data_IF_396002704963
#
_entry.id   IF_396002704963
#
_cell.length_a   1.000
_cell.length_b   1.000
_cell.length_c   1.000
_cell.angle_alpha   90.00
_cell.angle_beta   90.00
_cell.angle_gamma   90.00
#
_symmetry.space_group_name_H-M   'P 1'
#
loop_
_entity.id
_entity.type
_entity.pdbx_description
1 polymer ?
#
# COMPACT_ATOMS: atom_id res chain seq x y z
N UNK A 1 4.35 7.43 45.55
CA UNK A 1 4.91 7.81 47.09
C UNK A 1 5.35 8.99 46.90
N UNK A 2 5.10 10.09 48.10
CA UNK A 2 5.18 10.78 48.58
C UNK A 2 6.87 11.17 48.62
N UNK A 3 8.03 11.55 48.07
CA UNK A 3 9.34 11.68 49.13
C UNK A 3 9.84 12.70 49.83
N UNK A 4 9.89 12.30 51.37
CA UNK A 4 10.12 13.53 51.86
C UNK A 4 11.55 13.77 52.03
N UNK A 5 11.39 15.63 51.95
CA UNK A 5 12.94 16.09 51.16
C UNK A 5 13.44 16.42 52.72
N UNK A 6 14.16 15.92 53.12
CA UNK A 6 14.66 16.80 54.52
C UNK A 6 16.30 17.44 54.63
N UNK A 7 16.52 17.72 53.20
CA UNK A 7 17.80 18.18 53.45
C UNK A 7 17.81 18.95 52.22
N UNK A 8 19.06 20.43 51.62
CA UNK A 8 18.87 20.68 50.10
C UNK A 8 19.27 20.22 49.28
N UNK A 9 18.80 19.11 48.01
CA UNK A 9 19.50 18.60 47.11
C UNK A 9 18.45 18.33 46.29
N UNK A 10 19.16 17.64 45.17
CA UNK A 10 18.21 17.39 43.52
C UNK A 10 17.63 15.57 44.01
N UNK A 11 16.21 15.81 44.15
CA UNK A 11 15.44 14.78 44.22
C UNK A 11 14.90 14.57 42.78
N UNK A 12 15.32 13.26 42.38
CA UNK A 12 14.45 12.46 41.24
C UNK A 12 13.61 11.85 42.06
N UNK A 13 12.39 11.92 41.40
CA UNK A 13 11.07 11.26 40.91
C UNK A 13 10.68 10.34 39.80
N UNK A 14 10.97 9.21 39.36
CA UNK A 14 10.95 8.54 38.75
C UNK A 14 9.20 8.24 38.66
N UNK A 15 8.30 9.05 37.45
CA UNK A 15 7.12 8.79 37.19
C UNK A 15 7.13 7.46 36.10
N UNK A 16 6.84 6.80 35.96
CA UNK A 16 6.66 5.90 34.94
C UNK A 16 5.80 6.71 33.98
N UNK A 17 6.02 8.17 33.38
CA UNK A 17 5.70 7.92 32.04
C UNK A 17 4.96 6.76 31.29
N UNK A 18 4.06 6.65 30.89
CA UNK A 18 3.37 5.53 30.16
C UNK A 18 3.86 6.53 28.67
N UNK A 19 4.83 6.20 28.13
CA UNK A 19 5.87 6.16 26.85
C UNK A 19 4.49 6.30 25.67
N UNK A 20 3.80 6.87 25.65
CA UNK A 20 3.09 7.06 24.19
C UNK A 20 4.20 6.76 22.68
N UNK A 21 4.23 5.71 22.28
CA UNK A 21 4.56 5.65 20.79
C UNK A 21 3.86 5.16 20.16
N UNK A 22 3.97 5.56 18.92
CA UNK A 22 3.06 5.00 17.19
C UNK A 22 4.50 3.98 17.26
N UNK A 23 3.99 2.90 16.71
CA UNK A 23 4.86 1.54 16.12
C UNK A 23 4.71 1.27 15.03
N UNK A 24 5.25 1.55 13.66
CA UNK A 24 5.15 0.61 12.34
C UNK A 24 4.25 -0.50 12.32
N UNK A 25 3.18 -0.93 11.78
CA UNK A 25 2.88 -2.05 10.97
C UNK A 25 3.13 -2.63 10.05
N UNK A 26 3.33 -3.81 9.77
CA UNK A 26 3.48 -4.13 8.34
C UNK A 26 2.89 -4.11 7.50
N UNK A 27 3.65 -3.31 6.35
CA UNK A 27 2.72 -2.39 5.35
C UNK A 27 2.21 -2.83 3.96
N UNK A 28 2.38 -4.45 3.74
CA UNK A 28 1.84 -5.40 2.75
C UNK A 28 1.90 -6.05 3.24
N UNK A 29 0.25 -6.69 3.80
CA UNK A 29 -0.56 -7.67 3.85
C UNK A 29 -1.39 -7.77 2.96
N UNK A 30 -1.13 -8.60 1.96
CA UNK A 30 -2.46 -9.36 0.80
C UNK A 30 -3.14 -9.91 0.96
N UNK A 31 -4.81 -9.25 0.60
CA UNK A 31 -5.52 -10.58 0.59
C UNK A 31 -5.93 -10.54 -0.86
N UNK A 32 -5.89 -11.96 -1.32
CA UNK A 32 -5.73 -12.57 -2.26
C UNK A 32 -6.95 -12.98 -2.97
N UNK A 33 -7.90 -12.19 -3.95
CA UNK A 33 -9.00 -12.77 -4.15
C UNK A 33 -8.82 -14.61 -4.95
N UNK A 34 -9.53 -15.20 -4.74
CA UNK A 34 -10.71 -16.41 -5.34
C UNK A 34 -11.86 -16.73 -5.78
N UNK A 35 -11.85 -17.23 -6.52
CA UNK A 35 -13.43 -17.84 -7.08
C UNK A 35 -13.32 -19.56 -6.92
N UNK A 36 -14.13 -19.27 -5.77
CA UNK A 36 -14.93 -20.88 -5.20
C UNK A 36 -15.14 -21.45 -6.45
N UNK A 37 -14.70 -23.02 -6.32
CA UNK A 37 -14.82 -23.93 -7.66
C UNK A 37 -14.99 -24.89 -6.95
N UNK A 38 -16.24 -25.54 -7.23
CA UNK A 38 -16.57 -26.92 -6.64
C UNK A 38 -15.50 -27.86 -7.02
N UNK A 39 -15.17 -28.71 -6.10
CA UNK A 39 -13.73 -30.19 -6.09
C UNK A 39 -12.52 -29.38 -5.40
N UNK A 40 -12.41 -28.18 -5.73
CA UNK A 40 -11.40 -27.65 -5.03
C UNK A 40 -10.63 -27.41 -3.26
N UNK A 41 -9.78 -27.67 -2.89
CA UNK A 41 -9.44 -27.71 -1.45
C UNK A 41 -10.09 -26.49 -0.52
N UNK A 42 -10.11 -25.59 -1.39
CA UNK A 42 -10.33 -24.20 -0.50
C UNK A 42 -11.55 -23.72 -0.67
N UNK A 43 -12.72 -24.32 0.38
CA UNK A 43 -14.41 -24.66 0.58
C UNK A 43 -14.49 -23.33 1.61
N UNK A 44 -13.74 -22.73 2.39
CA UNK A 44 -14.14 -21.51 3.07
C UNK A 44 -14.19 -20.44 2.58
N UNK A 45 -14.88 -19.13 2.89
CA UNK A 45 -14.17 -18.02 2.16
C UNK A 45 -13.42 -17.36 2.80
N UNK A 46 -12.20 -17.38 3.68
CA UNK A 46 -11.03 -17.00 3.96
C UNK A 46 -9.93 -18.27 4.66
N UNK A 47 -8.57 -17.73 4.26
CA UNK A 47 -7.86 -18.70 5.04
C UNK A 47 -6.37 -18.08 4.87
N UNK A 48 -5.78 -18.24 5.92
CA UNK A 48 -4.59 -16.98 6.06
C UNK A 48 -3.42 -18.07 6.31
N UNK A 49 -2.27 -17.58 5.45
CA UNK A 49 -0.84 -18.56 5.49
C UNK A 49 -0.16 -17.20 6.16
N UNK A 50 0.94 -17.80 6.44
CA UNK A 50 2.47 -17.17 7.08
C UNK A 50 3.28 -17.31 6.22
N UNK A 51 3.65 -18.22 5.67
CA UNK A 51 4.16 -18.67 4.53
C UNK A 51 3.88 -19.89 3.54
N UNK A 52 4.79 -20.12 2.76
CA UNK A 52 4.47 -21.31 1.58
C UNK A 52 4.32 -22.88 1.85
N UNK A 53 4.98 -23.42 3.12
CA UNK A 53 4.66 -24.38 3.49
C UNK A 53 2.93 -24.75 3.86
N UNK A 54 2.54 -24.04 4.68
CA UNK A 54 1.34 -23.77 4.72
C UNK A 54 0.17 -23.55 3.95
N UNK A 55 0.24 -22.52 3.31
CA UNK A 55 -0.08 -22.76 2.00
C UNK A 55 0.03 -24.45 0.97
N UNK A 56 0.98 -24.84 0.80
CA UNK A 56 1.16 -26.42 0.22
C UNK A 56 0.25 -27.16 1.09
N UNK A 57 0.67 -27.55 2.42
CA UNK A 57 0.03 -28.37 3.05
C UNK A 57 -1.75 -28.37 3.32
N UNK A 58 -2.63 -27.36 2.55
CA UNK A 58 -3.68 -27.12 2.94
C UNK A 58 -4.28 -27.35 1.42
N UNK A 59 -3.26 -27.47 0.46
CA UNK A 59 -3.74 -27.98 -0.60
C UNK A 59 -3.92 -29.53 -0.65
N UNK A 60 -3.88 -30.54 0.06
CA UNK A 60 -3.96 -31.44 0.01
C UNK A 60 -3.17 -31.90 -1.01
N UNK A 61 -2.15 -32.27 -1.36
CA UNK A 61 -1.29 -32.57 -2.11
C UNK A 61 -1.92 -32.40 -3.45
N UNK A 62 -3.11 -31.68 -4.04
CA UNK A 62 -3.86 -31.39 -5.18
C UNK A 62 -2.46 -30.36 -5.67
N UNK A 63 -1.63 -30.65 -6.83
CA UNK A 63 -0.97 -29.53 -7.32
C UNK A 63 -1.94 -28.81 -8.31
N UNK A 64 -2.47 -27.76 -7.60
CA UNK A 64 -3.72 -26.99 -8.46
C UNK A 64 -2.78 -25.75 -9.49
N UNK A 65 -2.94 -25.99 -10.54
CA UNK A 65 -1.95 -24.99 -11.55
C UNK A 65 -3.18 -23.74 -11.67
N UNK A 66 -3.83 -23.52 -10.44
CA UNK A 66 -4.85 -22.70 -10.57
C UNK A 66 -4.15 -21.05 -10.20
N UNK A 67 -4.71 -19.87 -10.64
CA UNK A 67 -4.17 -18.35 -10.86
C UNK A 67 -3.88 -18.30 -9.68
N UNK A 68 -4.58 -18.78 -8.81
CA UNK A 68 -4.51 -17.81 -7.23
C UNK A 68 -3.11 -19.00 -6.23
N UNK A 69 -2.97 -19.84 -6.86
CA UNK A 69 -2.02 -20.65 -6.58
C UNK A 69 -0.65 -20.39 -6.82
N UNK A 70 -0.66 -19.79 -8.39
CA UNK A 70 0.50 -19.27 -8.84
C UNK A 70 1.06 -17.63 -7.98
N UNK A 71 -0.32 -17.15 -7.70
CA UNK A 71 -0.11 -15.42 -7.25
C UNK A 71 0.05 -15.47 -5.70
N UNK A 72 -0.21 -16.49 -5.00
CA UNK A 72 0.57 -16.75 -3.33
C UNK A 72 1.82 -17.25 -3.81
N UNK A 73 2.38 -18.35 -4.77
CA UNK A 73 3.67 -19.02 -4.63
C UNK A 73 4.74 -17.63 -5.49
N UNK A 74 3.96 -16.79 -6.23
CA UNK A 74 4.75 -15.52 -6.68
C UNK A 74 5.38 -14.80 -5.27
N UNK A 75 4.31 -14.33 -4.80
CA UNK A 75 4.18 -13.82 -3.28
C UNK A 75 5.46 -13.92 -2.23
N UNK A 76 5.13 -15.07 -1.92
CA UNK A 76 6.40 -15.82 -1.16
C UNK A 76 7.73 -15.78 -1.82
N UNK A 77 7.85 -15.76 -2.83
CA UNK A 77 9.21 -15.79 -3.80
C UNK A 77 9.81 -15.01 -3.75
N UNK A 78 8.83 -13.68 -3.67
CA UNK A 78 9.24 -12.26 -3.84
C UNK A 78 9.56 -11.71 -2.07
N UNK A 79 9.74 -12.30 -1.37
CA UNK A 79 9.80 -11.83 -0.17
C UNK A 79 8.57 -11.40 0.60
N UNK A 80 6.99 -11.54 0.27
CA UNK A 80 6.03 -11.75 0.90
C UNK A 80 6.05 -12.34 2.53
N UNK A 81 5.06 -11.99 3.29
CA UNK A 81 4.66 -12.50 4.57
C UNK A 81 3.44 -12.76 4.66
N UNK A 82 3.03 -12.80 5.60
CA UNK A 82 1.58 -12.95 6.00
C UNK A 82 0.72 -12.73 4.89
N UNK A 83 -0.15 -13.70 4.14
CA UNK A 83 -0.98 -12.72 3.20
C UNK A 83 -2.89 -14.03 3.21
N UNK A 84 -3.38 -13.03 3.25
CA UNK A 84 -4.78 -13.72 2.94
C UNK A 84 -5.24 -14.26 1.57
N UNK A 85 -5.81 -15.57 1.58
CA UNK A 85 -6.74 -16.13 0.09
C UNK A 85 -8.00 -15.49 0.94
N UNK A 86 -8.97 -15.21 0.13
CA UNK A 86 -10.57 -14.38 0.22
C UNK A 86 -11.53 -14.43 -1.00
N UNK A 87 -12.49 -15.41 -0.65
CA UNK A 87 -13.74 -15.31 -2.03
C UNK A 87 -14.15 -14.35 -2.27
N UNK A 88 -13.67 -13.95 -3.91
CA UNK A 88 -13.96 -12.87 -4.26
C UNK A 88 -15.50 -11.79 -3.68
N UNK A 89 -16.33 -12.50 -3.60
CA UNK A 89 -17.53 -11.91 -2.65
C UNK A 89 -17.67 -11.77 -1.80
N UNK A 90 -16.83 -12.10 -0.51
CA UNK A 90 -16.71 -12.10 0.39
C UNK A 90 -15.34 -10.60 0.92
N UNK A 91 -14.86 -10.36 0.12
CA UNK A 91 -13.28 -9.37 0.30
C UNK A 91 -14.41 -7.91 1.35
N UNK A 92 -15.56 -7.48 0.60
CA UNK A 92 -16.01 -6.50 1.51
C UNK A 92 -16.61 -6.65 2.92
N UNK A 93 -16.84 -7.74 3.44
CA UNK A 93 -17.24 -8.70 4.55
C UNK A 93 -15.70 -8.73 5.74
N UNK A 94 -14.84 -9.07 4.85
CA UNK A 94 -13.74 -9.62 5.59
C UNK A 94 -12.47 -8.21 6.05
N UNK A 95 -13.01 -7.09 4.57
CA UNK A 95 -12.36 -6.22 5.29
C UNK A 95 -12.50 -5.53 6.56
N UNK A 96 -13.83 -5.63 6.30
CA UNK A 96 -14.76 -5.43 7.87
C UNK A 96 -13.86 -5.94 9.76
N UNK A 97 -13.70 -6.84 9.25
CA UNK A 97 -13.18 -8.14 10.08
C UNK A 97 -11.50 -7.78 10.61
N UNK A 98 -11.21 -7.98 9.76
CA UNK A 98 -9.24 -7.74 9.88
C UNK A 98 -8.71 -6.60 9.27
N UNK A 99 -8.80 -6.13 10.32
CA UNK A 99 -7.97 -4.43 10.25
C UNK A 99 -5.84 -4.15 9.89
N UNK A 100 -6.13 -5.46 9.65
CA UNK A 100 -4.38 -5.93 9.37
C UNK A 100 -3.72 -6.14 7.98
N UNK A 101 -5.32 -6.34 6.97
CA UNK A 101 -5.17 -6.17 5.27
C UNK A 101 -4.69 -4.86 4.77
N UNK A 102 -3.77 -4.57 4.09
CA UNK A 102 -3.14 -3.44 3.37
C UNK A 102 -3.20 -3.58 1.77
N UNK A 103 -3.48 -4.34 1.22
CA UNK A 103 -3.60 -4.55 -0.12
C UNK A 103 -5.04 -5.71 -0.36
N UNK A 104 -5.57 -5.77 -1.66
CA UNK A 104 -6.41 -6.54 -2.25
C UNK A 104 -5.88 -6.92 -3.51
N UNK A 105 -5.15 -7.80 -3.36
CA UNK A 105 -4.90 -8.65 -4.98
C UNK A 105 -6.21 -9.39 -5.66
N UNK A 106 -6.96 -8.47 -7.06
CA UNK A 106 -7.48 -9.15 -8.08
C UNK A 106 -7.22 -10.40 -7.94
N UNK A 107 -6.03 -10.93 -8.29
CA UNK A 107 -5.58 -12.38 -8.77
C UNK A 107 -6.01 -12.71 -9.60
N UNK A 108 -6.83 -12.30 -10.90
CA UNK A 108 -7.40 -13.00 -12.09
C UNK A 108 -8.63 -13.19 -11.40
N UNK A 109 -9.38 -12.74 -10.96
CA UNK A 109 -11.10 -12.89 -10.47
C UNK A 109 -11.98 -11.45 -11.56
N UNK A 110 -11.03 -10.91 -12.23
CA UNK A 110 -11.51 -9.94 -13.12
C UNK A 110 -12.85 -8.65 -12.60
N UNK A 111 -13.61 -8.36 -13.50
CA UNK A 111 -14.46 -6.91 -12.83
C UNK A 111 -15.46 -7.23 -11.91
N UNK A 112 -15.41 -8.46 -11.34
CA UNK A 112 -16.50 -8.61 -10.44
C UNK A 112 -16.04 -8.08 -8.85
N UNK A 113 -14.94 -7.79 -8.96
CA UNK A 113 -14.30 -6.72 -7.88
C UNK A 113 -15.13 -5.49 -7.63
N UNK A 114 -14.99 -4.55 -8.94
CA UNK A 114 -15.23 -3.25 -9.15
C UNK A 114 -16.33 -2.75 -8.02
N UNK A 115 -17.76 -3.07 -8.26
CA UNK A 115 -18.76 -2.66 -7.11
C UNK A 115 -18.06 -3.21 -5.89
N UNK A 116 -17.36 -3.78 -5.32
CA UNK A 116 -16.85 -4.06 -3.77
C UNK A 116 -15.59 -3.02 -3.22
N UNK A 117 -15.04 -2.74 -4.33
CA UNK A 117 -13.69 -1.44 -4.29
C UNK A 117 -14.63 -0.40 -4.20
N UNK A 118 -15.21 -0.28 -4.73
CA UNK A 118 -15.91 1.44 -5.31
C UNK A 118 -16.57 1.62 -4.01
N UNK A 119 -17.26 0.43 -2.78
CA UNK A 119 -18.10 0.50 -2.02
C UNK A 119 -17.09 0.76 -0.89
N UNK A 120 -15.99 0.17 -0.59
CA UNK A 120 -15.11 0.38 0.16
C UNK A 120 -14.18 1.10 0.28
N UNK A 121 -13.92 1.75 -0.80
CA UNK A 121 -12.87 3.15 -1.12
C UNK A 121 -13.65 4.42 -0.50
N UNK A 122 -15.26 4.64 -0.68
CA UNK A 122 -16.02 5.46 -0.22
C UNK A 122 -16.15 5.50 1.28
N UNK A 123 -15.77 4.86 2.05
CA UNK A 123 -15.42 4.62 3.24
C UNK A 123 -14.62 5.40 4.09
N UNK A 124 -15.06 6.25 4.87
CA UNK A 124 -14.25 7.09 5.81
C UNK A 124 -13.01 6.35 6.69
N UNK A 125 -11.89 6.72 5.98
CA UNK A 125 -10.45 5.67 7.10
C UNK A 125 -10.40 4.77 6.06
N UNK A 126 -10.75 4.12 4.92
CA UNK A 126 -10.08 3.07 4.05
C UNK A 126 -8.73 3.44 3.86
N UNK A 127 -7.78 2.32 4.06
CA UNK A 127 -6.24 2.31 4.51
C UNK A 127 -6.11 1.01 3.30
N UNK A 128 -7.07 0.42 2.86
CA UNK A 128 -6.35 -1.01 1.70
C UNK A 128 -6.07 -0.04 -0.01
N UNK A 129 -5.07 -0.44 -0.21
CA UNK A 129 -4.86 -0.33 -1.51
C UNK A 129 -5.08 -1.71 -3.15
N UNK A 130 -5.55 -1.36 -3.80
CA UNK A 130 -6.45 -2.15 -4.50
C UNK A 130 -5.82 -2.58 -6.13
N UNK A 131 -5.15 -3.58 -6.06
CA UNK A 131 -4.09 -4.55 -7.23
C UNK A 131 -4.91 -5.05 -8.03
N UNK A 132 -5.48 -4.52 -9.55
CA UNK A 132 -6.32 -4.86 -10.34
C UNK A 132 -5.38 -5.85 -11.59
N UNK A 133 -6.13 -6.28 -12.30
CA UNK A 133 -5.66 -6.52 -12.97
C UNK A 133 -6.34 -6.40 -14.64
N UNK A 134 -5.48 -6.01 -15.42
CA UNK A 134 -6.23 -5.76 -17.19
C UNK A 134 -6.68 -6.99 -17.80
N UNK A 135 -7.70 -6.77 -18.70
CA UNK A 135 -7.56 -8.54 -19.80
C UNK A 135 -6.80 -8.74 -20.12
N UNK A 136 -6.99 -10.46 -19.89
CA UNK A 136 -5.54 -10.92 -20.90
C UNK A 136 -5.93 -11.22 -22.41
N UNK A 137 -5.32 -9.96 -22.59
CA UNK A 137 -5.57 -9.70 -24.21
C UNK A 137 -4.24 -8.77 -24.72
N UNK A 138 -4.21 -8.97 -25.84
CA UNK A 138 -3.14 -8.42 -26.10
C UNK A 138 -3.52 -6.72 -26.78
N UNK A 139 -3.23 -5.80 -26.55
CA UNK A 139 -3.77 -4.12 -26.61
C UNK A 139 -2.68 -3.72 -27.77
N UNK A 140 -3.51 -3.39 -29.15
CA UNK A 140 -3.34 -3.44 -30.40
C UNK A 140 -2.61 -1.85 -30.30
N UNK A 141 -2.28 -1.46 -31.90
CA UNK A 141 -2.00 0.33 -31.79
C UNK A 141 -3.15 0.77 -32.42
N UNK A 142 -4.04 0.47 -32.32
CA UNK A 142 -5.65 1.21 -32.65
C UNK A 142 -6.20 0.55 -31.59
N UNK A 143 -6.09 0.34 -30.37
CA UNK A 143 -6.85 0.31 -28.88
C UNK A 143 -6.32 1.32 -28.23
N UNK A 144 -8.11 2.19 -27.95
CA UNK A 144 -7.52 3.58 -27.36
C UNK A 144 -7.59 3.28 -25.54
N UNK A 145 -7.08 4.02 -24.97
CA UNK A 145 -6.84 4.16 -23.52
C UNK A 145 -8.34 4.20 -23.19
N UNK A 146 -9.29 4.87 -23.26
CA UNK A 146 -10.08 5.53 -23.42
C UNK A 146 -11.20 4.42 -22.98
N UNK A 147 -11.29 3.37 -24.04
CA UNK A 147 -12.08 2.45 -24.31
C UNK A 147 -11.86 0.88 -23.62
N UNK A 148 -10.31 0.81 -23.26
CA UNK A 148 -9.66 -0.45 -22.25
C UNK A 148 -9.98 0.01 -20.71
N UNK A 149 -10.07 1.01 -20.45
CA UNK A 149 -9.98 1.36 -18.73
C UNK A 149 -11.83 2.09 -19.12
N UNK A 150 -12.03 2.11 -19.80
CA UNK A 150 -13.49 2.84 -19.52
C UNK A 150 -14.39 1.87 -18.31
N UNK A 151 -13.80 0.51 -18.09
CA UNK A 151 -14.87 0.16 -16.68
C UNK A 151 -13.96 -0.02 -15.39
N UNK A 152 -13.01 0.69 -15.05
CA UNK A 152 -12.00 0.84 -13.70
C UNK A 152 -12.86 2.18 -13.46
N UNK A 153 -12.76 2.16 -12.07
CA UNK A 153 -13.38 3.09 -11.39
C UNK A 153 -12.16 4.36 -11.00
N UNK A 154 -12.10 5.43 -11.05
CA UNK A 154 -11.38 6.94 -10.95
C UNK A 154 -11.29 6.76 -9.28
N UNK A 155 -10.28 6.15 -8.98
CA UNK A 155 -9.58 6.02 -7.52
C UNK A 155 -8.18 5.74 -7.25
N UNK A 156 -8.04 6.68 -5.89
CA UNK A 156 -6.67 7.04 -5.72
C UNK A 156 -5.80 5.36 -4.79
N UNK A 157 -6.62 4.81 -4.35
CA UNK A 157 -6.71 3.76 -3.55
C UNK A 157 -6.04 2.23 -4.73
N UNK A 158 -6.60 2.40 -5.91
CA UNK A 158 -6.04 1.84 -6.86
C UNK A 158 -5.23 2.02 -8.23
N UNK A 159 -4.80 0.65 -8.62
CA UNK A 159 -4.37 0.53 -9.75
C UNK A 159 -3.78 -0.53 -10.73
N UNK A 160 -4.05 -0.45 -11.71
CA UNK A 160 -4.15 -1.62 -12.55
C UNK A 160 -3.09 -1.98 -13.58
N UNK A 161 -2.82 -3.09 -13.63
CA UNK A 161 -1.34 -3.60 -14.18
C UNK A 161 -1.66 -4.79 -15.72
N UNK A 162 -0.49 -4.63 -16.37
CA UNK A 162 -0.71 -5.49 -17.71
C UNK A 162 0.88 -5.86 -18.06
N UNK A 163 1.55 -6.42 -19.07
CA UNK A 163 0.48 -8.00 -19.12
C UNK A 163 0.32 -8.80 -18.09
N UNK A 164 -0.67 -9.69 -18.25
CA UNK A 164 -0.21 -11.13 -17.85
C UNK A 164 0.88 -11.82 -18.11
N UNK A 165 1.68 -12.45 -17.03
CA UNK A 165 2.91 -12.98 -17.02
C UNK A 165 2.70 -15.20 -16.92
N UNK A 166 3.66 -15.51 -17.69
CA UNK A 166 3.28 -17.25 -17.06
C UNK A 166 5.09 -17.73 -16.35
N UNK A 167 4.50 -18.46 -15.32
CA UNK A 167 5.16 -19.48 -14.66
C UNK A 167 5.92 -20.17 -16.07
N UNK A 168 7.38 -20.99 -15.56
CA UNK A 168 8.14 -21.41 -16.16
C UNK A 168 7.64 -23.10 -16.53
N UNK A 169 6.16 -23.14 -16.26
CA UNK A 169 5.49 -24.81 -16.40
C UNK A 169 4.16 -24.17 -17.24
N UNK A 170 4.51 -22.58 -17.73
CA UNK A 170 3.45 -22.47 -18.25
C UNK A 170 2.13 -21.58 -18.31
N UNK A 171 2.34 -21.57 -17.31
CA UNK A 171 1.18 -21.15 -15.98
C UNK A 171 0.68 -19.72 -16.32
N UNK A 172 -0.42 -19.23 -16.10
CA UNK A 172 -0.71 -17.66 -16.24
C UNK A 172 -0.59 -17.21 -14.97
N UNK A 173 0.21 -16.16 -14.89
CA UNK A 173 0.16 -14.91 -13.68
C UNK A 173 -0.46 -13.91 -13.60
N UNK A 174 -1.61 -13.37 -13.07
CA UNK A 174 -2.40 -12.29 -13.23
C UNK A 174 -0.97 -11.23 -12.85
N UNK A 175 -1.73 -9.82 -13.32
CA UNK A 175 -0.52 -8.49 -13.00
C UNK A 175 -1.10 -8.05 -11.89
N UNK A 176 -2.43 -8.34 -11.20
CA UNK A 176 -1.95 -8.16 -10.29
C UNK A 176 -1.46 -8.57 -9.24
N UNK A 177 -0.77 -9.98 -8.95
CA UNK A 177 -0.10 -10.87 -8.38
C UNK A 177 1.54 -10.62 -8.57
N UNK A 178 1.98 -10.22 -9.70
CA UNK A 178 3.02 -9.24 -10.04
C UNK A 178 3.33 -8.20 -9.35
N UNK A 179 2.23 -7.26 -9.24
CA UNK A 179 2.58 -6.09 -8.65
C UNK A 179 2.40 -6.12 -7.25
N UNK A 180 1.71 -7.18 -6.54
CA UNK A 180 2.06 -7.75 -4.90
C UNK A 180 3.42 -8.23 -4.61
N UNK A 181 4.10 -8.88 -5.67
CA UNK A 181 5.49 -9.53 -5.51
C UNK A 181 6.30 -7.99 -5.42
N UNK A 182 6.32 -6.81 -6.62
CA UNK A 182 7.37 -6.03 -6.43
C UNK A 182 6.97 -5.10 -5.14
N UNK A 183 5.61 -4.81 -4.96
CA UNK A 183 5.08 -4.12 -3.32
C UNK A 183 6.11 -4.86 -2.73
N UNK A 184 6.03 -6.08 -2.33
CA UNK A 184 6.57 -6.81 -1.50
C UNK A 184 8.04 -6.39 -0.92
N UNK A 185 8.37 -6.62 -2.41
CA UNK A 185 10.07 -6.17 -2.46
C UNK A 185 10.56 -4.74 -2.17
N UNK A 186 9.43 -4.27 -2.54
CA UNK A 186 10.11 -2.41 -2.27
C UNK A 186 9.82 -2.30 -0.53
N UNK A 187 8.99 -2.46 0.16
CA UNK A 187 8.63 -2.57 1.18
C UNK A 187 9.72 -3.04 2.32
N UNK A 188 10.22 -4.30 1.82
CA UNK A 188 11.33 -5.07 2.44
C UNK A 188 12.40 -4.51 2.55
N UNK A 189 12.67 -3.82 1.53
CA UNK A 189 13.95 -3.02 0.97
C UNK A 189 14.18 -1.72 1.36
N UNK A 190 12.88 -0.75 0.97
CA UNK A 190 13.15 0.56 0.26
C UNK A 190 12.44 1.00 1.39
N UNK A 191 11.07 0.54 1.58
CA UNK A 191 10.08 1.18 2.60
C UNK A 191 8.84 1.61 1.63
N UNK A 192 7.67 1.23 1.95
CA UNK A 192 6.60 2.13 1.55
C UNK A 192 6.33 3.14 0.55
N UNK A 193 6.73 3.89 0.78
CA UNK A 193 7.12 5.18 0.30
C UNK A 193 7.77 5.00 -0.95
N UNK A 194 8.50 3.97 -1.11
CA UNK A 194 9.23 3.95 -2.80
C UNK A 194 8.34 3.35 -3.80
N UNK A 195 8.62 3.67 -5.02
CA UNK A 195 7.76 3.25 -6.06
C UNK A 195 8.00 1.49 -6.33
N UNK A 196 7.15 0.78 -6.47
CA UNK A 196 7.41 -0.87 -6.51
C UNK A 196 7.48 -1.05 -8.18
N UNK A 197 8.35 -0.50 -8.85
CA UNK A 197 8.80 -0.08 -9.82
C UNK A 197 10.45 -0.35 -10.45
N UNK A 198 11.09 -1.29 -11.10
CA UNK A 198 12.56 -1.15 -11.65
C UNK A 198 13.19 -2.42 -10.38
N UNK A 199 12.16 -3.08 -10.07
CA UNK A 199 12.18 -4.51 -9.26
C UNK A 199 12.27 -5.81 -10.48
N UNK A 200 13.35 -6.83 -9.86
CA UNK A 200 13.04 -8.02 -10.63
C UNK A 200 12.40 -8.91 -10.11
N UNK A 201 11.03 -9.41 -10.99
CA UNK A 201 10.02 -10.08 -10.25
C UNK A 201 10.63 -11.79 -10.43
N UNK A 202 10.54 -12.08 -9.03
CA UNK A 202 11.08 -13.92 -9.30
C UNK A 202 10.18 -14.60 -9.36
N UNK A 203 10.16 -15.79 -10.23
CA UNK A 203 9.27 -16.43 -10.44
C UNK A 203 8.93 -16.52 -11.51
N UNK A 204 8.61 -15.22 -12.40
CA UNK A 204 7.83 -14.82 -13.77
C UNK A 204 9.13 -15.57 -15.01
N UNK A 205 8.26 -16.46 -16.07
CA UNK A 205 9.22 -16.64 -17.12
C UNK A 205 9.11 -15.74 -17.80
N UNK A 206 8.01 -15.54 -18.98
CA UNK A 206 7.52 -14.31 -20.00
C UNK A 206 6.25 -13.44 -19.68
N UNK A 207 6.50 -12.70 -20.34
CA UNK A 207 5.10 -11.75 -20.20
C UNK A 207 4.22 -11.86 -21.93
N UNK A 208 2.96 -12.42 -21.50
CA UNK A 208 2.13 -12.83 -22.51
C UNK A 208 2.16 -11.53 -23.86
N UNK A 209 2.61 -10.56 -23.84
CA UNK A 209 2.19 -9.57 -24.78
C UNK A 209 3.43 -8.65 -24.50
N UNK A 210 4.74 -8.54 -25.26
CA UNK A 210 5.30 -7.46 -25.35
C UNK A 210 4.92 -6.11 -25.09
N UNK A 211 5.61 -5.09 -24.31
CA UNK A 211 5.36 -3.97 -24.30
C UNK A 211 6.17 -3.10 -24.49
N UNK A 212 6.17 -2.22 -25.85
CA UNK A 212 6.89 -1.14 -26.32
C UNK A 212 6.73 0.66 -25.62
N UNK A 213 7.78 1.76 -25.56
CA UNK A 213 7.92 2.67 -25.35
C UNK A 213 6.12 3.33 -25.45
N UNK A 214 6.46 3.23 -26.79
CA UNK A 214 4.80 3.68 -27.50
C UNK A 214 3.57 2.87 -27.12
N UNK A 215 3.07 2.13 -27.00
CA UNK A 215 2.30 1.81 -25.71
C UNK A 215 2.38 1.60 -24.52
N UNK A 216 3.07 1.92 -23.73
CA UNK A 216 3.03 2.30 -22.27
C UNK A 216 2.82 3.95 -22.63
N UNK A 217 3.54 4.82 -23.29
CA UNK A 217 3.43 6.35 -23.07
C UNK A 217 1.58 6.78 -23.88
N UNK A 218 0.91 5.97 -24.20
CA UNK A 218 -0.03 6.12 -24.76
C UNK A 218 -1.59 5.98 -23.57
N UNK A 219 -0.71 4.43 -22.58
CA UNK A 219 -1.28 4.56 -21.60
C UNK A 219 -1.23 5.35 -20.18
N UNK A 220 -0.15 6.60 -19.83
CA UNK A 220 0.58 7.03 -18.68
C UNK A 220 -0.48 7.68 -18.54
N UNK A 221 -1.48 8.33 -18.66
CA UNK A 221 -2.35 9.43 -18.63
C UNK A 221 -3.61 9.07 -17.90
N UNK A 222 -4.23 10.11 -17.13
CA UNK A 222 -5.32 10.13 -16.55
C UNK A 222 -5.58 8.68 -15.57
N UNK A 223 -6.69 7.64 -15.99
CA UNK A 223 -7.12 6.42 -15.28
C UNK A 223 -5.69 5.43 -16.10
N UNK A 224 -3.98 5.65 -15.41
CA UNK A 224 -3.02 4.79 -15.73
C UNK A 224 -2.96 3.22 -15.99
N UNK A 225 -2.61 2.44 -16.57
CA UNK A 225 -1.95 1.59 -17.12
C UNK A 225 -0.87 1.24 -16.83
N UNK A 226 -0.33 0.40 -15.21
CA UNK A 226 1.03 0.26 -15.28
C UNK A 226 1.37 -0.84 -15.97
N UNK A 227 2.37 -0.96 -16.96
CA UNK A 227 2.74 -2.25 -17.18
C UNK A 227 4.24 -3.09 -16.85
N UNK A 228 4.43 -4.25 -17.39
CA UNK A 228 5.50 -4.99 -17.16
C UNK A 228 6.23 -4.79 -17.75
N UNK A 229 7.65 -4.98 -18.16
CA UNK A 229 8.30 -4.95 -18.99
C UNK A 229 9.51 -6.21 -18.93
N UNK A 230 10.17 -6.73 -20.39
CA UNK A 230 10.80 -7.21 -19.69
C UNK A 230 12.43 -6.53 -20.68
N UNK A 231 13.22 -6.64 -19.94
CA UNK A 231 14.70 -6.21 -19.97
C UNK A 231 15.56 -7.53 -20.48
N UNK A 232 16.64 -7.82 -21.17
CA UNK A 232 17.41 -8.85 -21.50
C UNK A 232 18.32 -8.81 -20.50
N UNK A 233 18.66 -8.18 -19.65
CA UNK A 233 19.91 -8.10 -18.83
C UNK A 233 19.32 -7.88 -17.50
N UNK A 234 18.20 -7.63 -17.34
CA UNK A 234 17.61 -7.21 -16.18
C UNK A 234 16.50 -8.24 -15.62
N UNK A 235 15.51 -8.76 -16.37
CA UNK A 235 14.62 -9.84 -16.58
C UNK A 235 13.09 -9.06 -16.31
N UNK A 236 12.25 -9.57 -16.05
CA UNK A 236 10.73 -8.74 -15.62
C UNK A 236 11.03 -7.70 -14.47
N UNK A 237 10.33 -6.55 -14.93
CA UNK A 237 9.98 -5.78 -14.01
C UNK A 237 8.61 -4.72 -14.37
N UNK A 238 8.63 -4.22 -13.00
CA UNK A 238 7.02 -3.33 -13.41
C UNK A 238 7.73 -2.06 -13.71
N UNK A 239 7.27 -1.25 -15.02
CA UNK A 239 7.60 0.34 -15.16
C UNK A 239 6.53 1.34 -15.37
N UNK A 240 6.01 1.01 -14.05
CA UNK A 240 4.94 2.19 -13.55
C UNK A 240 4.83 2.08 -12.30
N UNK A 241 4.03 3.35 -11.70
CA UNK A 241 3.88 3.79 -10.23
C UNK A 241 2.77 4.37 -10.28
N UNK A 242 1.31 4.31 -11.09
CA UNK A 242 0.59 5.58 -10.80
C UNK A 242 -0.72 4.93 -10.70
N UNK A 243 -1.53 5.56 -10.22
CA UNK A 243 -2.91 4.98 -9.32
C UNK A 243 -3.81 5.19 -10.26
N UNK A 244 -5.36 5.06 -10.34
CA UNK A 244 -6.46 5.29 -11.09
C UNK A 244 -6.94 6.51 -10.76
N UNK A 245 -6.02 7.69 -10.14
CA UNK A 245 -5.99 8.87 -9.89
C UNK A 245 -5.52 9.98 -10.49
N UNK A 246 -5.51 10.71 -11.41
CA UNK A 246 -4.84 11.39 -12.10
C UNK A 246 -4.78 13.17 -11.61
N UNK A 247 -4.90 12.84 -10.18
CA UNK A 247 -4.52 14.29 -9.40
C UNK A 247 -3.54 14.54 -8.81
N UNK A 248 -2.77 15.80 -8.90
CA UNK A 248 -1.53 15.93 -8.34
C UNK A 248 -1.04 15.54 -7.29
N UNK A 249 -1.94 15.17 -6.16
CA UNK A 249 -1.59 15.10 -4.79
C UNK A 249 -1.88 12.97 -4.82
N UNK A 250 -2.88 12.70 -6.19
CA UNK A 250 -2.48 11.24 -5.83
C UNK A 250 -2.41 10.57 -6.78
N UNK A 251 -1.68 10.68 -7.82
CA UNK A 251 -1.42 10.15 -8.81
C UNK A 251 -0.28 9.28 -8.57
N UNK A 252 0.67 8.84 -7.38
CA UNK A 252 1.34 8.30 -7.27
C UNK A 252 0.88 6.74 -6.41
N UNK A 253 1.34 5.64 -6.76
CA UNK A 253 0.85 4.69 -5.89
C UNK A 253 1.93 4.81 -4.83
N UNK A 254 2.94 4.49 -4.68
CA UNK A 254 3.77 5.25 -3.25
C UNK A 254 3.41 6.10 -1.76
N UNK A 255 2.70 7.32 -2.81
CA UNK A 255 2.14 8.32 -1.95
C UNK A 255 1.01 8.08 -1.26
N UNK A 256 -0.17 7.58 -2.20
CA UNK A 256 -1.19 6.83 -1.63
C UNK A 256 -1.05 5.89 -0.60
N UNK A 257 0.19 4.52 -0.84
CA UNK A 257 0.22 3.75 0.50
C UNK A 257 1.06 4.40 1.44
N UNK A 258 1.82 5.21 1.29
CA UNK A 258 2.55 6.31 2.82
C UNK A 258 1.81 7.03 3.47
N UNK A 259 0.36 7.48 2.85
CA UNK A 259 -1.02 8.10 3.45
C UNK A 259 -1.59 7.05 4.38
N UNK A 260 -1.56 5.55 3.68
CA UNK A 260 -2.44 4.57 4.15
C UNK A 260 -1.80 4.06 5.44
N UNK A 261 -0.46 4.01 5.56
CA UNK A 261 0.46 3.34 6.44
C UNK A 261 0.10 4.47 7.55
N UNK A 262 0.88 5.91 7.01
CA UNK A 262 0.54 6.60 8.48
C UNK A 262 -1.14 6.85 9.13
N UNK A 263 -1.57 6.76 8.25
CA UNK A 263 -3.37 6.76 8.99
C UNK A 263 -3.66 5.68 9.60
N UNK A 264 -3.10 4.57 9.45
CA UNK A 264 -3.56 2.95 9.52
C UNK A 264 -2.69 2.87 11.43
N UNK A 265 -1.29 3.66 11.73
CA UNK A 265 -0.40 3.45 12.55
C UNK A 265 -0.99 4.49 13.60
N UNK A 266 -1.12 5.36 13.17
CA UNK A 266 -1.54 6.89 14.37
C UNK A 266 -2.72 5.71 14.33
N UNK A 267 -4.04 5.78 14.12
CA UNK A 267 -5.42 5.14 14.20
C UNK A 267 -5.28 3.99 15.39
N UNK A 268 -4.39 3.39 14.95
CA UNK A 268 -3.96 2.01 15.96
C UNK A 268 -3.41 2.28 17.01
N UNK A 269 -2.65 3.50 17.16
CA UNK A 269 -2.17 3.54 18.25
C UNK A 269 -2.77 4.55 19.03
N UNK A 270 -3.33 5.13 18.24
CA UNK A 270 -4.79 6.13 19.45
C UNK A 270 -5.65 5.83 20.09
N UNK A 271 -5.78 4.61 19.67
CA UNK A 271 -7.00 3.00 20.18
C UNK A 271 -6.55 3.06 21.47
N UNK A 272 -5.26 3.38 21.89
CA UNK A 272 -4.54 3.69 23.60
C UNK A 272 -5.23 4.76 24.19
N UNK A 273 -4.96 5.76 23.46
CA UNK A 273 -5.52 6.75 24.46
C UNK A 273 -6.96 7.04 23.88
N UNK A 274 -7.72 6.32 23.66
CA UNK A 274 -9.07 6.42 23.98
C UNK A 274 -9.98 6.42 25.46
N UNK A 275 -10.76 6.96 25.54
CA UNK A 275 -11.35 6.92 26.95
C UNK A 275 -10.04 7.74 28.05
N UNK A 276 -8.92 8.11 27.74
CA UNK A 276 -8.44 8.90 28.15
C UNK A 276 -8.92 10.75 28.79
N UNK A 277 -8.21 11.31 29.53
CA UNK A 277 -9.12 12.81 30.06
C UNK A 277 -8.59 13.49 28.57
N UNK A 278 -9.58 14.19 27.73
CA UNK A 278 -9.72 15.05 27.05
C UNK A 278 -9.37 16.34 27.53
N UNK A 279 -7.83 16.65 27.65
CA UNK A 279 -7.17 17.97 28.36
C UNK A 279 -6.14 18.34 27.45
N UNK A 280 -5.24 19.14 28.01
CA UNK A 280 -4.32 19.78 27.43
C UNK A 280 -2.74 18.99 27.31
N UNK A 281 -3.14 18.03 28.61
CA UNK A 281 -1.54 17.11 29.13
C UNK A 281 -1.65 15.98 27.67
N UNK A 282 -3.28 15.48 27.61
CA UNK A 282 -3.32 14.04 26.53
C UNK A 282 -3.10 15.02 25.24
N UNK A 283 -3.15 16.13 25.08
CA UNK A 283 -2.96 16.59 23.34
C UNK A 283 -1.46 17.41 23.27
N UNK A 284 -0.89 17.37 23.74
CA UNK A 284 0.20 17.55 24.41
C UNK A 284 1.41 15.95 23.93
N UNK A 285 0.70 15.42 24.86
CA UNK A 285 1.49 13.77 24.58
C UNK A 285 1.00 13.13 23.42
N UNK A 286 -0.05 12.84 22.42
CA UNK A 286 -0.40 12.63 21.33
C UNK A 286 0.15 13.62 20.57
N UNK A 287 0.13 14.77 20.27
CA UNK A 287 1.12 15.74 19.39
C UNK A 287 2.20 15.31 19.57
N UNK A 288 3.21 15.05 20.78
CA UNK A 288 4.55 15.06 20.48
C UNK A 288 4.83 12.99 19.89
N UNK A 289 4.11 12.80 20.00
CA UNK A 289 4.12 10.91 19.61
C UNK A 289 4.37 10.77 18.26
N UNK A 290 2.68 11.95 17.50
CA UNK A 290 2.92 11.71 16.40
C UNK A 290 3.87 12.58 15.26
N UNK A 291 4.56 13.45 16.61
CA UNK A 291 5.85 14.02 15.64
C UNK A 291 6.90 13.65 15.75
N UNK A 292 7.24 12.77 16.73
CA UNK A 292 8.32 11.78 16.90
C UNK A 292 8.36 10.52 15.82
N UNK A 293 7.31 10.16 15.37
CA UNK A 293 6.76 8.81 14.85
C UNK A 293 7.23 9.88 13.06
N UNK A 294 6.36 10.78 12.76
CA UNK A 294 6.90 11.31 11.55
C UNK A 294 8.24 11.74 11.33
N UNK A 295 9.13 12.28 12.10
CA UNK A 295 10.05 12.78 12.47
C UNK A 295 11.18 10.95 12.08
N UNK A 296 10.56 10.27 12.31
CA UNK A 296 11.45 8.73 12.17
C UNK A 296 11.19 8.48 10.40
N UNK A 297 10.15 8.90 9.90
CA UNK A 297 9.74 8.42 8.78
C UNK A 297 10.48 9.46 7.56
N UNK A 298 11.04 10.78 8.02
CA UNK A 298 11.31 12.08 7.21
C UNK A 298 12.86 11.21 7.39
N UNK A 299 13.40 10.97 8.64
CA UNK A 299 14.69 10.66 8.66
C UNK A 299 15.16 9.03 7.81
N UNK A 300 13.67 8.29 7.40
CA UNK A 300 14.07 7.52 6.67
C UNK A 300 13.68 7.89 4.80
N UNK A 301 13.99 8.87 4.80
CA UNK A 301 13.42 9.88 3.55
C UNK A 301 12.30 9.24 3.07
N UNK A 302 11.31 9.22 3.54
CA UNK A 302 9.34 9.24 3.16
C UNK A 302 8.83 10.67 3.09
N UNK A 303 9.71 11.59 3.70
CA UNK A 303 8.81 12.96 3.52
C UNK A 303 9.96 13.79 3.38
N UNK A 304 9.66 14.73 2.09
CA UNK A 304 10.06 15.84 1.70
C UNK A 304 10.32 17.16 2.40
N UNK A 305 11.69 17.85 2.76
CA UNK A 305 11.70 19.08 3.35
C UNK A 305 12.99 19.08 3.69
N UNK A 306 13.84 20.54 3.99
CA UNK A 306 14.76 20.61 4.66
C UNK A 306 15.17 20.49 6.20
N UNK A 307 13.73 20.64 6.38
CA UNK A 307 13.60 20.92 8.06
C UNK A 307 12.06 20.50 8.21
N UNK A 308 11.94 19.48 9.47
CA UNK A 308 10.67 19.23 10.11
C UNK A 308 9.58 19.68 9.82
N UNK A 309 9.15 21.19 10.23
CA UNK A 309 8.45 22.08 9.81
C UNK A 309 8.00 22.42 8.06
N UNK A 310 9.00 21.80 7.22
CA UNK A 310 8.68 21.58 5.62
C UNK A 310 8.34 20.37 5.39
N UNK A 311 8.60 19.63 6.20
CA UNK A 311 8.08 18.10 6.08
C UNK A 311 6.39 17.80 6.36
N UNK A 312 5.80 18.12 7.55
CA UNK A 312 4.88 18.19 8.20
C UNK A 312 4.65 19.00 9.29
N UNK A 313 3.23 19.27 9.51
CA UNK A 313 2.57 19.53 10.68
C UNK A 313 1.74 18.86 11.32
N UNK A 314 1.70 18.86 12.46
CA UNK A 314 0.85 18.26 13.55
C UNK A 314 -0.08 19.31 14.60
N UNK A 315 -1.25 19.17 14.41
CA UNK A 315 -2.26 20.62 15.06
C UNK A 315 -3.31 19.66 16.05
N UNK A 316 -3.38 20.08 17.22
CA UNK A 316 -4.37 19.79 18.21
C UNK A 316 -4.16 20.38 19.67
N UNK A 317 -5.50 20.50 19.48
CA UNK A 317 -6.02 21.94 20.86
C UNK A 317 -6.99 22.40 20.94
N UNK A 318 -7.63 23.03 22.00
CA UNK A 318 -8.51 24.03 22.09
C UNK A 318 -8.67 25.24 21.68
N UNK A 319 -9.44 25.53 20.28
CA UNK A 319 -9.34 26.97 20.26
C UNK A 319 -8.11 26.54 18.50
N UNK A 320 -7.45 25.44 17.85
CA UNK A 320 -6.75 25.42 16.84
C UNK A 320 -7.80 24.07 16.22
N UNK A 321 -7.84 22.96 16.96
CA UNK A 321 -8.77 22.07 16.16
C UNK A 321 -10.15 21.74 16.75
N UNK A 322 -9.99 22.14 17.86
CA UNK A 322 -11.30 21.69 18.49
C UNK A 322 -12.13 22.99 19.30
N UNK A 323 -13.60 22.84 18.95
CA UNK A 323 -13.98 23.86 20.09
C UNK A 323 -14.30 23.14 21.51
N UNK A 324 -14.93 24.01 22.37
CA UNK A 324 -15.43 23.55 23.80
C UNK A 324 -16.66 22.69 23.58
N UNK A 325 -17.65 23.18 22.58
CA UNK A 325 -18.28 22.22 22.33
C UNK A 325 -18.12 20.66 21.79
N UNK A 326 -16.84 20.33 20.67
CA UNK A 326 -16.30 19.61 20.71
C UNK A 326 -16.10 18.19 22.00
N UNK A 327 -14.92 19.00 22.92
CA UNK A 327 -14.36 18.61 23.60
C UNK A 327 -15.63 18.27 24.81
N UNK A 328 -16.59 18.95 25.05
CA UNK A 328 -17.49 18.49 25.94
C UNK A 328 -18.25 17.35 24.62
N UNK A 329 -18.14 17.05 23.78
CA UNK A 329 -18.95 15.84 23.05
C UNK A 329 -17.73 14.40 23.00
N UNK A 330 -16.71 14.67 23.83
CA UNK A 330 -15.60 13.95 24.25
C UNK A 330 -14.93 13.73 22.82
N UNK A 331 -14.65 14.47 21.59
CA UNK A 331 -13.94 14.36 20.31
C UNK A 331 -12.66 15.02 20.85
N UNK A 332 -11.43 14.08 20.11
CA UNK A 332 -10.49 14.55 20.27
C UNK A 332 -10.02 14.79 18.50
N UNK A 333 -9.52 16.23 18.01
CA UNK A 333 -9.77 16.11 16.49
C UNK A 333 -8.16 16.70 16.27
N UNK A 334 -7.47 15.90 15.52
CA UNK A 334 -5.98 16.53 14.84
C UNK A 334 -5.93 16.32 13.82
N UNK A 335 -5.64 17.65 13.53
CA UNK A 335 -4.91 18.10 12.26
C UNK A 335 -3.77 17.35 12.04
N UNK A 336 -3.34 16.65 10.62
CA UNK A 336 -1.89 16.16 9.79
C UNK A 336 -1.75 17.04 8.58
N UNK A 337 -0.78 17.15 8.30
CA UNK A 337 -0.56 17.44 6.88
C UNK A 337 1.17 16.67 6.88
N UNK A 338 1.36 16.34 5.48
CA UNK A 338 2.25 15.54 5.04
C UNK A 338 3.04 16.35 4.00
N UNK A 339 4.13 16.16 3.60
CA UNK A 339 5.15 16.50 2.37
C UNK A 339 5.92 14.92 1.97
N UNK A 340 4.87 14.42 1.22
CA UNK A 340 5.37 12.98 1.02
C UNK A 340 6.32 12.88 -0.55
N UNK A 341 7.48 12.22 -0.55
CA UNK A 341 8.17 12.22 -1.37
C UNK A 341 7.92 11.81 -2.88
N UNK A 342 7.77 11.80 -3.90
CA UNK A 342 7.51 11.38 -5.34
C UNK A 342 8.09 10.61 -6.05
N UNK A 343 7.93 9.76 -6.65
CA UNK A 343 9.16 9.22 -7.49
C UNK A 343 9.30 10.26 -8.89
N UNK A 344 10.93 9.78 -9.48
CA UNK A 344 11.18 10.95 -10.60
C UNK A 344 10.98 9.29 -11.64
N UNK A 345 9.32 9.53 -12.40
CA UNK A 345 9.57 8.91 -12.99
C UNK A 345 10.21 9.54 -14.68
N UNK A 346 10.57 10.64 -15.11
CA UNK A 346 11.02 11.15 -16.55
C UNK A 346 12.09 11.80 -15.93
N UNK A 347 13.54 11.68 -16.37
CA UNK A 347 15.18 11.84 -16.50
C UNK A 347 15.70 12.49 -17.72
N UNK A 348 15.24 13.68 -18.04
CA UNK A 348 15.72 14.48 -18.51
C UNK A 348 17.35 14.68 -18.82
N UNK A 349 17.99 14.23 -19.82
CA UNK A 349 19.59 14.29 -19.75
C UNK A 349 19.63 15.60 -21.22
N UNK A 350 20.11 16.75 -20.34
CA UNK A 350 20.50 17.77 -21.74
C UNK A 350 22.31 17.78 -21.57
N UNK A 351 22.92 17.56 -22.63
CA UNK A 351 24.16 17.37 -23.22
C UNK A 351 24.34 19.00 -23.81
N UNK A 352 24.91 20.47 -23.52
CA UNK A 352 25.96 20.80 -24.50
C UNK A 352 26.91 20.70 -24.43
N UNK A 353 27.87 21.30 -25.90
CA UNK A 353 28.50 21.32 -26.25
C UNK A 353 29.19 22.81 -26.72
N UNK A 354 30.12 23.42 -25.61
CA UNK A 354 30.71 24.42 -25.85
C UNK A 354 31.61 24.31 -27.02
N UNK A 355 31.07 25.05 -28.20
CA UNK A 355 32.59 24.94 -29.39
C UNK A 355 33.57 26.26 -28.97
N UNK A 356 34.49 25.68 -28.55
CA UNK A 356 35.66 26.87 -28.62
C UNK A 356 35.74 27.57 -29.63
N UNK A 357 35.47 28.78 -30.09
CA UNK A 357 36.30 29.30 -30.85
C UNK A 357 37.12 30.02 -30.72
#
# INVERSE_FOLDING_TARGET
MATTTSYPGVYLSEAAASNFVISSATTAVPAFAFRKISGQPHTENIYVFNNWAEFVKSQQGNDTEDVYAASIKLWFMNGGGKCYLVQKTFIDSILNQYDDITLVVAAGTETDIFNQITTFSNRSGSQVFFLLDSANQKIGPADMQSTIMADYPALANAAVFYPWGTTPLGNNIPPSAMAAAAIAQADSMLGAWKAPANLVINGVASLKYPVSDDLQGRFNQGKALNMFREYKDAGIVLWGARTLEDSENWRYIPVRRLFNMVEADIRRSLNKVAFETNNSPTWERVKSAVNNYLYSLWQQGALVGNSPQEAWFVEVGKGITMTEGDINQGKLIINLGLAAVRPAEFILLQFSQDIAQ
#
